data_IF_478635642317
#
_entry.id   IF_478635642317
#
_cell.length_a   1.000
_cell.length_b   1.000
_cell.length_c   1.000
_cell.angle_alpha   90.00
_cell.angle_beta   90.00
_cell.angle_gamma   90.00
#
_symmetry.space_group_name_H-M   'P 1'
#
loop_
_entity.id
_entity.type
_entity.pdbx_description
1 polymer ?
#
# COMPACT_ATOMS: atom_id res chain seq x y z
N UNK A 1 -9.64 5.83 -5.22
CA UNK A 1 -9.02 4.71 -4.40
C UNK A 1 -10.27 3.60 -3.15
N UNK A 2 -9.77 2.54 -3.29
CA UNK A 2 -10.27 1.76 -2.33
C UNK A 2 -9.41 1.66 -1.06
N UNK A 3 -9.68 2.13 0.20
CA UNK A 3 -9.39 2.01 1.11
C UNK A 3 -9.27 0.84 2.11
N UNK A 4 -8.58 -0.41 2.27
CA UNK A 4 -8.63 -2.05 2.86
C UNK A 4 -9.30 -1.40 3.95
N UNK A 5 -9.71 -2.76 4.96
CA UNK A 5 -10.78 -2.50 6.24
C UNK A 5 -9.72 -3.21 7.17
N UNK A 6 -8.17 -3.50 6.61
CA UNK A 6 -7.01 -3.82 7.49
C UNK A 6 -7.62 -5.65 7.36
N UNK A 7 -8.47 -5.99 6.85
CA UNK A 7 -8.50 -7.66 6.66
C UNK A 7 -7.91 -8.13 4.99
N UNK A 8 -6.66 -9.12 5.44
CA UNK A 8 -6.01 -9.95 4.46
C UNK A 8 -5.96 -11.27 4.53
N UNK A 9 -5.51 -11.66 3.94
CA UNK A 9 -4.88 -12.99 4.04
C UNK A 9 -4.00 -13.10 4.13
N UNK A 10 -3.11 -12.96 5.70
CA UNK A 10 -1.79 -13.32 5.51
C UNK A 10 -0.72 -14.76 5.30
N UNK A 11 -1.64 -15.86 5.28
CA UNK A 11 -1.30 -17.13 5.41
C UNK A 11 -1.42 -17.53 4.05
N UNK A 12 -1.96 -16.95 3.04
CA UNK A 12 -1.89 -16.99 1.40
C UNK A 12 -1.54 -16.01 0.99
N UNK A 13 -1.06 -15.39 1.92
CA UNK A 13 0.22 -13.84 1.33
C UNK A 13 1.82 -14.43 1.44
N UNK A 14 1.71 -15.50 2.37
CA UNK A 14 2.82 -15.89 3.08
C UNK A 14 3.44 -16.72 2.94
N UNK A 15 2.54 -17.68 2.25
CA UNK A 15 3.04 -19.05 0.84
C UNK A 15 3.35 -19.12 0.32
N UNK A 16 3.20 -17.56 -0.43
CA UNK A 16 3.05 -17.28 -2.04
C UNK A 16 4.01 -16.36 -2.34
N UNK A 17 4.54 -15.79 -1.15
CA UNK A 17 5.57 -14.93 -1.47
C UNK A 17 7.25 -15.68 -0.78
N UNK A 18 6.89 -16.34 0.15
CA UNK A 18 8.16 -16.39 1.33
C UNK A 18 8.13 -17.92 0.98
N UNK A 19 7.31 -19.15 0.99
CA UNK A 19 7.28 -20.26 0.56
C UNK A 19 7.54 -20.62 1.88
N UNK A 20 8.64 -21.35 2.84
CA UNK A 20 8.77 -21.79 4.23
C UNK A 20 9.18 -20.84 4.95
N UNK A 21 10.15 -19.77 4.75
CA UNK A 21 10.40 -18.82 5.99
C UNK A 21 9.67 -18.53 6.96
N UNK A 22 10.15 -18.23 8.03
CA UNK A 22 9.27 -18.00 8.94
C UNK A 22 8.69 -16.88 9.10
N UNK A 23 7.85 -16.34 9.51
CA UNK A 23 7.08 -14.96 10.45
C UNK A 23 6.98 -15.40 11.81
N UNK A 24 6.95 -13.60 12.42
CA UNK A 24 6.53 -13.88 13.92
C UNK A 24 5.63 -14.49 14.27
N UNK A 25 5.83 -15.76 15.05
CA UNK A 25 4.73 -16.10 15.59
C UNK A 25 3.58 -15.30 16.04
N UNK A 26 3.56 -14.33 16.79
CA UNK A 26 2.72 -13.34 17.31
C UNK A 26 1.44 -13.07 15.82
N UNK A 27 2.19 -13.43 14.57
CA UNK A 27 1.17 -13.07 13.43
C UNK A 27 -0.15 -13.85 13.32
N UNK A 28 0.05 -14.88 14.29
CA UNK A 28 -0.66 -16.08 13.84
C UNK A 28 -1.46 -15.63 14.63
N UNK A 29 -1.38 -15.15 16.02
CA UNK A 29 -2.95 -14.80 16.93
C UNK A 29 -3.35 -13.43 16.58
N UNK A 30 -2.68 -12.28 16.58
CA UNK A 30 -2.84 -10.86 15.91
C UNK A 30 -2.24 -10.87 15.01
N UNK A 31 -3.37 -10.69 14.15
CA UNK A 31 -2.35 -10.07 12.46
C UNK A 31 -2.28 -8.75 12.49
N UNK A 32 -1.02 -8.81 11.62
CA UNK A 32 -0.43 -7.47 10.98
C UNK A 32 -0.96 -6.83 10.59
N UNK A 33 -0.82 -5.80 10.04
CA UNK A 33 -1.00 -5.01 9.04
C UNK A 33 -0.42 -4.79 7.61
N UNK A 34 -0.80 -4.81 6.73
CA UNK A 34 0.19 -5.02 5.26
C UNK A 34 1.08 -4.28 5.01
N UNK A 35 1.29 -2.72 5.80
CA UNK A 35 2.55 -2.34 5.81
C UNK A 35 3.07 -2.81 7.16
N UNK A 36 2.94 -2.88 8.22
CA UNK A 36 3.57 -3.30 9.01
C UNK A 36 4.79 -4.80 8.54
N UNK A 37 3.99 -5.81 7.56
CA UNK A 37 4.35 -7.20 7.09
C UNK A 37 5.48 -6.51 5.98
N UNK A 38 5.10 -5.23 4.91
CA UNK A 38 6.15 -4.83 4.33
C UNK A 38 7.59 -4.25 4.81
N UNK A 39 7.16 -3.62 6.18
CA UNK A 39 8.11 -3.25 7.04
C UNK A 39 9.39 -4.22 7.39
N UNK A 40 8.64 -5.27 7.92
CA UNK A 40 9.43 -6.51 8.22
C UNK A 40 10.15 -7.12 7.37
N UNK A 41 9.54 -7.02 6.14
CA UNK A 41 10.64 -7.65 4.87
C UNK A 41 11.79 -6.99 4.19
N UNK A 42 11.46 -5.53 4.64
CA UNK A 42 12.75 -4.81 4.23
C UNK A 42 13.68 -5.01 5.25
N UNK A 43 12.92 -5.22 6.65
CA UNK A 43 14.19 -5.48 8.01
C UNK A 43 14.96 -6.85 7.74
N UNK A 44 14.37 -7.78 7.52
CA UNK A 44 14.66 -8.66 7.18
C UNK A 44 15.32 -9.43 5.95
N UNK A 45 15.36 -8.50 4.70
CA UNK A 45 16.30 -8.53 3.36
C UNK A 45 15.46 -9.53 2.68
N UNK A 46 14.06 -9.73 3.16
CA UNK A 46 13.27 -10.89 2.11
C UNK A 46 12.98 -9.61 0.82
N UNK A 47 12.53 -8.73 0.48
CA UNK A 47 12.21 -8.11 -0.75
C UNK A 47 13.45 -9.02 -1.97
N UNK A 48 14.10 -10.01 -1.39
CA UNK A 48 14.81 -10.05 -3.16
C UNK A 48 14.65 -12.02 -2.76
N UNK A 49 13.92 -11.69 -1.37
CA UNK A 49 13.11 -13.32 -1.71
C UNK A 49 12.40 -13.78 -2.81
N UNK A 50 12.66 -15.00 -3.66
CA UNK A 50 11.89 -15.52 -4.68
C UNK A 50 10.45 -16.06 -4.23
N UNK A 51 9.77 -15.42 -4.76
CA UNK A 51 7.82 -16.28 -4.54
C UNK A 51 7.71 -17.56 -5.40
N UNK A 52 7.28 -18.42 -5.19
CA UNK A 52 7.09 -19.28 -5.85
C UNK A 52 6.95 -19.37 -7.52
N UNK A 53 6.35 -18.21 -7.83
CA UNK A 53 6.58 -18.03 -9.11
C UNK A 53 8.28 -17.47 -9.48
N UNK A 54 9.09 -17.42 -8.30
CA UNK A 54 10.17 -16.93 -9.08
C UNK A 54 10.21 -15.53 -9.20
N UNK A 55 9.14 -14.38 -8.93
CA UNK A 55 9.26 -13.26 -8.75
C UNK A 55 9.57 -12.53 -7.82
N UNK A 56 10.91 -11.48 -8.04
CA UNK A 56 11.68 -10.73 -6.74
C UNK A 56 11.23 -9.22 -6.66
N UNK A 57 11.01 -8.93 -5.78
CA UNK A 57 10.82 -7.41 -5.35
C UNK A 57 11.78 -7.20 -5.69
N UNK A 58 13.06 -7.29 -6.31
CA UNK A 58 13.39 -6.12 -6.98
C UNK A 58 13.36 -6.20 -8.49
N UNK A 59 13.55 -5.11 -9.20
CA UNK A 59 13.16 -4.88 -10.76
C UNK A 59 14.42 -5.31 -11.45
N UNK A 60 14.84 -6.27 -12.64
CA UNK A 60 15.67 -6.76 -13.19
C UNK A 60 16.37 -5.20 -13.65
N UNK A 61 17.63 -5.71 -13.75
CA UNK A 61 18.72 -4.50 -13.91
C UNK A 61 19.09 -3.96 -15.06
N UNK A 62 17.67 -3.55 -15.93
CA UNK A 62 17.47 -2.89 -17.10
C UNK A 62 16.58 -1.59 -16.36
N UNK A 63 16.01 -1.75 -15.11
CA UNK A 63 15.25 -0.66 -14.70
C UNK A 63 16.26 0.29 -13.86
N UNK A 64 15.55 1.59 -13.21
CA UNK A 64 16.85 2.41 -12.63
C UNK A 64 16.68 1.66 -11.20
N UNK A 65 18.20 2.42 -10.49
CA UNK A 65 18.10 1.43 -9.31
C UNK A 65 16.71 1.59 -8.39
N UNK A 66 17.03 0.61 -7.90
CA UNK A 66 15.57 0.73 -6.94
C UNK A 66 15.36 1.59 -5.94
N UNK A 67 14.50 2.52 -5.50
CA UNK A 67 14.33 3.16 -4.06
C UNK A 67 14.68 3.15 -2.88
N UNK A 68 15.40 2.47 -2.55
CA UNK A 68 15.62 2.19 -1.41
C UNK A 68 15.02 2.58 0.32
N UNK A 69 14.71 3.26 -0.11
CA UNK A 69 13.64 4.52 1.10
C UNK A 69 12.51 3.29 1.44
N UNK A 70 12.26 3.53 2.42
CA UNK A 70 10.96 2.22 3.13
C UNK A 70 9.70 2.82 2.15
N UNK A 71 9.94 3.99 1.80
CA UNK A 71 8.64 4.69 1.61
C UNK A 71 7.60 4.82 0.35
N UNK A 72 8.89 3.43 -0.49
CA UNK A 72 8.62 3.59 -2.08
C UNK A 72 6.78 3.22 -2.25
N UNK A 73 6.00 3.27 -1.44
CA UNK A 73 4.73 2.58 -1.49
C UNK A 73 3.78 3.28 -0.65
N UNK A 74 3.93 4.70 -0.07
CA UNK A 74 3.44 5.51 0.76
C UNK A 74 2.99 6.94 -0.74
N UNK A 75 1.63 6.62 -0.38
CA UNK A 75 1.03 8.29 -1.10
C UNK A 75 0.83 8.60 -0.05
N UNK A 76 1.52 9.97 -0.21
CA UNK A 76 1.12 11.26 1.20
C UNK A 76 0.04 12.08 0.50
N UNK A 77 -1.63 12.28 0.83
CA UNK A 77 -2.46 12.78 0.76
C UNK A 77 -3.31 13.74 1.35
N UNK A 78 -3.76 15.07 0.90
CA UNK A 78 -4.84 15.55 2.14
C UNK A 78 -6.12 14.32 2.10
N UNK A 79 -6.82 14.57 3.45
CA UNK A 79 -8.26 13.82 3.37
C UNK A 79 -9.48 15.02 3.75
N UNK A 80 -10.36 15.39 2.50
CA UNK A 80 -11.45 16.08 2.54
C UNK A 80 -12.63 15.56 3.01
N UNK A 81 -13.80 16.62 3.66
CA UNK A 81 -15.06 15.84 3.78
C UNK A 81 -15.76 16.54 2.85
N UNK A 82 -16.20 15.28 1.52
CA UNK A 82 -17.05 15.72 0.72
C UNK A 82 -18.54 16.54 1.00
N UNK A 83 -18.74 15.89 2.39
CA UNK A 83 -20.26 16.40 2.79
C UNK A 83 -20.20 17.90 3.38
N UNK A 84 -19.19 18.14 3.90
CA UNK A 84 -18.88 19.44 4.77
C UNK A 84 -18.78 20.72 3.14
N UNK A 85 -17.80 19.34 2.51
CA UNK A 85 -17.59 20.17 1.31
C UNK A 85 -18.55 20.89 0.35
N UNK A 86 -19.71 19.88 0.03
CA UNK A 86 -20.80 19.91 -0.84
C UNK A 86 -21.68 21.26 -0.60
N UNK A 87 -22.18 20.72 1.26
CA UNK A 87 -22.52 21.95 2.08
C UNK A 87 -21.82 23.43 1.75
N UNK A 88 -20.78 23.73 1.88
CA UNK A 88 -20.00 25.10 1.63
C UNK A 88 -20.31 25.34 -0.14
N UNK A 89 -20.66 24.70 -0.60
CA UNK A 89 -20.80 25.35 -2.41
C UNK A 89 -19.74 24.58 -3.04
N UNK A 90 -18.87 23.64 -2.57
CA UNK A 90 -17.72 23.26 -3.60
C UNK A 90 -17.73 22.44 -4.22
N UNK A 91 -17.35 22.46 -5.87
CA UNK A 91 -17.65 21.25 -6.81
C UNK A 91 -16.25 20.83 -6.74
N UNK A 92 -16.21 19.76 -6.48
CA UNK A 92 -14.88 18.86 -7.06
C UNK A 92 -14.43 18.51 -8.45
N UNK A 93 -13.31 19.14 -8.76
CA UNK A 93 -12.81 18.57 -9.84
C UNK A 93 -11.46 18.17 -9.71
N UNK A 94 -11.10 18.04 -10.79
CA UNK A 94 -9.79 17.32 -10.67
C UNK A 94 -8.57 18.43 -10.56
N UNK A 95 -9.01 19.65 -11.21
CA UNK A 95 -8.15 21.11 -10.05
C UNK A 95 -9.01 21.65 -9.80
N UNK A 96 -9.39 21.39 -8.57
CA UNK A 96 -10.18 22.57 -7.83
C UNK A 96 -8.99 22.89 -6.84
N UNK A 97 -8.72 24.28 -6.49
CA UNK A 97 -7.65 25.23 -5.55
C UNK A 97 -8.61 25.40 -4.25
N UNK A 98 -7.59 25.79 -3.68
CA UNK A 98 -8.06 26.37 -2.26
C UNK A 98 -9.20 25.32 -1.11
N UNK A 99 -9.37 24.21 -1.53
CA UNK A 99 -9.76 23.49 -0.46
C UNK A 99 -9.82 23.10 0.95
N UNK A 100 -10.48 23.54 1.99
CA UNK A 100 -10.61 22.99 3.34
C UNK A 100 -10.03 21.38 3.46
N UNK A 101 -8.94 21.21 4.12
CA UNK A 101 -8.31 20.17 4.51
C UNK A 101 -8.70 19.71 5.71
N UNK A 102 -8.96 18.68 5.69
CA UNK A 102 -9.94 18.08 7.33
C UNK A 102 -8.07 17.50 7.95
N UNK A 103 -7.21 16.50 7.26
CA UNK A 103 -6.31 16.01 7.72
C UNK A 103 -5.46 15.65 6.48
N UNK A 104 -4.02 15.69 6.78
CA UNK A 104 -3.34 14.65 5.89
C UNK A 104 -3.17 13.55 6.35
N UNK A 105 -3.13 12.54 5.90
CA UNK A 105 -2.75 10.88 5.64
C UNK A 105 -1.81 10.36 4.87
N UNK A 106 -0.92 9.80 5.84
CA UNK A 106 0.12 8.45 4.77
C UNK A 106 -1.15 7.29 4.84
N UNK A 107 -0.88 6.63 3.44
CA UNK A 107 -1.33 5.61 2.34
C UNK A 107 -0.29 4.48 1.82
N UNK A 108 -0.63 3.33 2.45
CA UNK A 108 0.38 2.61 1.95
C UNK A 108 -0.70 1.64 0.78
N UNK A 109 0.19 1.51 -0.20
CA UNK A 109 -0.17 0.63 -1.57
C UNK A 109 -0.30 -0.71 -1.15
N UNK A 110 -1.33 -1.19 -0.81
CA UNK A 110 -1.72 -2.54 -0.71
C UNK A 110 -1.54 -3.74 -2.14
N UNK A 111 -2.07 -3.01 -3.25
CA UNK A 111 -1.96 -4.34 -4.77
C UNK A 111 -1.95 -3.13 -5.76
N UNK A 112 -0.97 -4.21 -6.97
CA UNK A 112 -0.52 -3.39 -8.03
C UNK A 112 -2.23 -2.90 -8.62
N UNK A 113 -1.92 -1.80 -9.61
CA UNK A 113 -3.36 -0.80 -10.34
C UNK A 113 -3.67 -2.02 -10.73
N UNK A 114 -4.84 -1.98 -10.99
CA UNK A 114 -5.47 -2.80 -12.18
C UNK A 114 -5.49 -1.93 -13.46
N UNK A 115 -4.83 -2.14 -14.88
CA UNK A 115 -4.11 -1.05 -15.46
C UNK A 115 -5.15 -0.14 -16.07
N UNK A 116 -4.92 0.98 -16.82
CA UNK A 116 -6.08 1.64 -17.21
C UNK A 116 -7.43 1.99 -17.69
N UNK A 117 -7.53 0.88 -18.54
CA UNK A 117 -8.22 0.40 -19.24
C UNK A 117 -9.54 -0.15 -17.69
N UNK A 118 -9.37 -0.55 -16.74
CA UNK A 118 -9.91 -1.00 -15.45
C UNK A 118 -10.25 0.32 -15.05
N UNK A 119 -10.13 1.57 -15.14
CA UNK A 119 -10.22 2.13 -13.82
C UNK A 119 -9.09 2.81 -12.99
N UNK A 120 -7.93 2.48 -13.37
CA UNK A 120 -6.93 3.03 -12.46
C UNK A 120 -7.05 2.96 -10.85
N UNK A 121 -7.77 1.88 -10.73
CA UNK A 121 -7.93 1.56 -9.03
C UNK A 121 -6.62 1.36 -7.79
N UNK A 122 -6.44 2.45 -7.15
CA UNK A 122 -5.15 2.24 -6.43
C UNK A 122 -5.98 1.76 -5.15
N UNK A 123 -5.32 0.55 -4.16
CA UNK A 123 -5.74 0.14 -3.01
C UNK A 123 -4.84 0.69 -2.36
N UNK A 124 -5.53 1.15 -1.46
CA UNK A 124 -4.79 1.59 0.15
C UNK A 124 -4.87 0.93 1.40
N UNK A 125 -3.70 1.68 2.34
CA UNK A 125 -4.05 1.19 3.66
C UNK A 125 -4.05 2.54 4.23
N UNK A 126 -4.37 3.41 5.34
CA UNK A 126 -4.17 4.36 6.35
C UNK A 126 -2.94 4.08 7.17
N UNK A 127 -1.85 4.44 6.69
CA UNK A 127 -1.07 3.95 8.12
C UNK A 127 -0.03 5.60 8.87
N UNK A 128 -1.08 6.40 8.66
CA UNK A 128 -0.69 7.87 9.58
C UNK A 128 -1.47 8.86 9.45
#
# INVERSE_FOLDING_TARGET
GRMGDGNWNLSTYWSTNFQSTTHPSAWDTTKPTRYQVYKYEIANNLVGHASNGGEVGTPPNACLAPVTTVDRRLLYGAILNCNALQAAGNNLNGNSTNLPVEAFASFFITQPVSGANNGGSVFTELVD
#
